data_IF_989680359583
#
_entry.id   IF_989680359583
#
_cell.length_a   1.000
_cell.length_b   1.000
_cell.length_c   1.000
_cell.angle_alpha   90.00
_cell.angle_beta   90.00
_cell.angle_gamma   90.00
#
_symmetry.space_group_name_H-M   'P 1'
#
loop_
_entity.id
_entity.type
_entity.pdbx_description
1 polymer ?
#
# COMPACT_ATOMS: atom_id res chain seq x y z
N UNK A 1 -7.21 -16.85 -36.78
CA UNK A 1 -6.57 -14.99 -36.01
C UNK A 1 -7.31 -14.71 -34.94
N UNK A 2 -7.69 -15.12 -34.15
CA UNK A 2 -8.23 -14.82 -32.80
C UNK A 2 -7.72 -14.84 -31.40
N UNK A 3 -6.31 -13.87 -31.55
CA UNK A 3 -5.83 -13.49 -30.38
C UNK A 3 -6.89 -12.35 -29.87
N UNK A 4 -7.85 -13.05 -28.33
CA UNK A 4 -8.15 -12.13 -27.71
C UNK A 4 -7.25 -11.43 -26.92
N UNK A 5 -7.20 -9.76 -26.60
CA UNK A 5 -6.44 -9.06 -25.61
C UNK A 5 -6.02 -9.95 -24.26
N UNK A 6 -7.08 -9.58 -23.54
CA UNK A 6 -7.78 -10.98 -22.64
C UNK A 6 -8.42 -12.54 -22.28
N UNK A 7 -7.67 -13.51 -22.44
CA UNK A 7 -8.67 -14.61 -22.88
C UNK A 7 -9.31 -14.76 -21.43
N UNK A 8 -8.62 -14.69 -20.72
CA UNK A 8 -9.46 -15.12 -19.08
C UNK A 8 -10.19 -14.13 -18.76
N UNK A 9 -10.94 -13.22 -19.76
CA UNK A 9 -11.62 -11.92 -19.10
C UNK A 9 -13.41 -12.30 -18.95
N UNK A 10 -13.83 -12.13 -17.98
CA UNK A 10 -15.00 -12.96 -17.71
C UNK A 10 -15.72 -11.17 -17.73
N UNK A 11 -15.36 -10.24 -16.96
CA UNK A 11 -16.49 -8.62 -17.23
C UNK A 11 -15.41 -7.60 -17.25
N UNK A 12 -16.49 -6.48 -17.67
CA UNK A 12 -15.42 -5.20 -18.10
C UNK A 12 -15.99 -4.36 -16.66
N UNK A 13 -15.60 -3.74 -16.35
CA UNK A 13 -16.18 -2.56 -15.49
C UNK A 13 -15.44 -1.18 -15.67
N UNK A 14 -16.71 0.03 -15.73
CA UNK A 14 -16.34 1.50 -15.97
C UNK A 14 -16.36 1.80 -14.96
N UNK A 15 -15.62 2.65 -14.65
CA UNK A 15 -15.31 3.53 -12.99
C UNK A 15 -15.27 4.78 -13.43
N UNK A 16 -16.32 5.49 -12.91
CA UNK A 16 -16.52 7.07 -12.96
C UNK A 16 -15.22 7.24 -11.90
N UNK A 17 -14.37 8.56 -11.83
CA UNK A 17 -13.67 9.19 -11.03
C UNK A 17 -14.23 10.41 -10.65
N UNK A 18 -14.70 11.38 -9.79
CA UNK A 18 -14.57 12.36 -9.19
C UNK A 18 -13.20 12.69 -8.31
N UNK A 19 -12.88 13.49 -8.85
CA UNK A 19 -11.56 14.24 -8.02
C UNK A 19 -11.43 15.98 -7.29
N UNK A 20 -12.02 16.34 -6.80
CA UNK A 20 -11.76 17.87 -6.40
C UNK A 20 -10.53 17.98 -5.59
N UNK A 21 -9.76 18.79 -6.44
CA UNK A 21 -8.37 19.59 -5.70
C UNK A 21 -9.15 20.65 -4.60
N UNK A 22 -8.34 20.30 -3.69
CA UNK A 22 -8.88 21.20 -2.59
C UNK A 22 -8.21 22.98 -2.12
N UNK A 23 -7.00 22.86 -3.55
CA UNK A 23 -6.78 23.85 -2.84
C UNK A 23 -6.98 24.83 -4.25
N UNK A 24 -7.30 24.09 -5.42
CA UNK A 24 -8.06 25.28 -6.28
C UNK A 24 -9.75 25.29 -6.68
N UNK A 25 -10.13 24.02 -5.73
CA UNK A 25 -11.60 23.41 -6.04
C UNK A 25 -11.77 23.04 -7.29
N UNK A 26 -11.18 23.02 -8.01
CA UNK A 26 -11.12 22.47 -9.63
C UNK A 26 -11.78 20.70 -9.29
N UNK A 27 -12.80 20.56 -9.87
CA UNK A 27 -13.75 19.38 -10.06
C UNK A 27 -12.54 18.33 -11.73
N UNK A 28 -12.58 17.05 -11.38
CA UNK A 28 -12.25 16.33 -12.47
C UNK A 28 -13.06 15.42 -12.44
N UNK A 29 -13.35 14.65 -13.76
CA UNK A 29 -14.41 13.75 -13.90
C UNK A 29 -13.12 12.68 -14.38
N UNK A 30 -12.80 11.44 -14.33
CA UNK A 30 -12.14 10.25 -15.34
C UNK A 30 -12.71 9.25 -14.84
N UNK A 31 -13.36 8.82 -16.65
CA UNK A 31 -13.85 7.25 -16.82
C UNK A 31 -12.58 6.30 -16.96
N UNK A 32 -12.41 5.13 -16.35
CA UNK A 32 -11.14 4.52 -16.64
C UNK A 32 -12.12 2.65 -16.76
N UNK A 33 -11.55 2.20 -17.49
CA UNK A 33 -11.41 0.56 -17.80
C UNK A 33 -10.98 -0.22 -16.91
N UNK A 34 -11.91 -1.82 -16.75
CA UNK A 34 -10.97 -2.43 -16.17
C UNK A 34 -11.44 -3.59 -16.36
N UNK A 35 -10.78 -4.61 -17.16
CA UNK A 35 -10.91 -5.97 -16.82
C UNK A 35 -11.01 -7.15 -15.76
N UNK A 36 -11.59 -8.28 -15.60
CA UNK A 36 -11.59 -9.20 -14.50
C UNK A 36 -11.78 -10.79 -14.98
N UNK A 37 -10.86 -11.59 -14.80
CA UNK A 37 -11.56 -12.82 -14.62
C UNK A 37 -12.84 -13.22 -13.47
N UNK A 38 -12.93 -12.44 -12.74
CA UNK A 38 -14.13 -12.66 -11.64
C UNK A 38 -15.18 -12.39 -12.16
N UNK A 39 -16.34 -13.84 -12.49
CA UNK A 39 -17.56 -13.06 -13.33
C UNK A 39 -18.88 -12.16 -11.86
N UNK A 40 -19.78 -11.85 -12.86
CA UNK A 40 -20.38 -11.33 -12.30
C UNK A 40 -21.23 -11.82 -10.57
N UNK A 41 -21.54 -13.41 -10.89
CA UNK A 41 -21.73 -14.12 -9.57
C UNK A 41 -21.00 -13.93 -8.36
N UNK A 42 -19.24 -14.16 -9.15
CA UNK A 42 -18.60 -14.16 -7.78
C UNK A 42 -18.14 -12.30 -7.37
N UNK A 43 -18.40 -11.84 -8.01
CA UNK A 43 -18.22 -9.76 -7.26
C UNK A 43 -18.85 -9.09 -8.40
N UNK A 44 -20.26 -8.81 -7.18
CA UNK A 44 -20.84 -7.55 -7.84
C UNK A 44 -20.07 -6.07 -8.01
N UNK A 45 -20.52 -5.04 -8.38
CA UNK A 45 -19.95 -3.59 -8.61
C UNK A 45 -19.43 -2.95 -6.96
N UNK A 46 -20.33 -3.05 -5.90
CA UNK A 46 -19.10 -2.91 -4.68
C UNK A 46 -18.20 -3.55 -4.00
N UNK A 47 -17.93 -5.04 -4.23
CA UNK A 47 -16.76 -5.89 -3.82
C UNK A 47 -16.11 -5.86 -5.00
N UNK A 48 -15.76 -5.16 -6.17
CA UNK A 48 -15.27 -5.34 -7.37
C UNK A 48 -14.21 -3.76 -7.24
N UNK A 49 -15.40 -2.41 -6.11
CA UNK A 49 -14.72 -0.81 -6.40
C UNK A 49 -14.00 -1.25 -4.89
N UNK A 50 -14.23 -2.39 -3.99
CA UNK A 50 -13.20 -2.57 -3.01
C UNK A 50 -11.97 -2.92 -3.72
N UNK A 51 -11.72 -3.94 -4.04
CA UNK A 51 -10.97 -4.71 -4.99
C UNK A 51 -10.05 -3.53 -6.04
N UNK A 52 -10.90 -2.52 -6.74
CA UNK A 52 -10.26 -1.42 -7.14
C UNK A 52 -9.24 -0.80 -6.45
N UNK A 53 -9.78 -0.26 -5.00
CA UNK A 53 -9.29 0.77 -3.86
C UNK A 53 -8.10 0.11 -3.39
N UNK A 54 -8.32 -1.54 -2.90
CA UNK A 54 -7.49 -1.92 -2.57
C UNK A 54 -5.95 -1.75 -2.54
N UNK A 55 -5.40 -2.07 -3.47
CA UNK A 55 -4.10 -1.06 -3.53
C UNK A 55 -3.30 0.04 -3.38
N UNK A 56 -4.95 1.19 -3.19
CA UNK A 56 -4.23 2.35 -2.42
C UNK A 56 -3.27 2.00 -1.19
N UNK A 57 -3.39 0.86 -0.46
CA UNK A 57 -2.77 0.26 1.28
C UNK A 57 -1.57 0.44 0.59
N UNK A 58 -1.10 -0.66 -0.19
CA UNK A 58 0.31 -0.49 -0.60
C UNK A 58 1.53 0.69 -0.77
N UNK A 59 0.53 1.74 -1.67
CA UNK A 59 0.87 3.31 -1.09
C UNK A 59 0.91 3.71 -0.02
N UNK A 60 -0.57 3.38 0.72
CA UNK A 60 0.39 4.06 1.74
C UNK A 60 1.19 3.24 2.78
N UNK A 61 1.58 2.27 2.13
CA UNK A 61 2.76 1.31 3.01
C UNK A 61 4.23 1.81 2.39
N UNK A 62 4.03 2.79 0.82
CA UNK A 62 5.20 3.19 0.76
C UNK A 62 5.69 4.59 1.41
N UNK A 63 4.32 5.06 1.42
CA UNK A 63 4.36 6.68 1.93
C UNK A 63 5.01 6.46 3.34
N UNK A 64 4.56 5.32 4.31
CA UNK A 64 5.53 5.78 5.50
C UNK A 64 6.57 5.27 5.87
N UNK A 65 7.08 4.21 5.02
CA UNK A 65 8.64 3.88 3.74
C UNK A 65 9.29 5.33 3.93
N UNK A 66 8.77 5.74 3.29
CA UNK A 66 9.13 6.97 2.60
C UNK A 66 9.65 8.27 3.09
N UNK A 67 8.70 8.26 4.09
CA UNK A 67 8.40 10.16 5.17
C UNK A 67 9.05 9.52 6.65
N UNK A 68 8.56 8.31 6.83
CA UNK A 68 9.12 8.50 8.27
C UNK A 68 9.94 7.39 8.32
N UNK A 69 10.37 6.56 7.43
CA UNK A 69 11.88 5.31 7.44
C UNK A 69 12.98 6.56 6.15
N UNK A 70 12.47 7.63 5.52
CA UNK A 70 13.33 8.70 4.78
C UNK A 70 13.86 7.46 3.89
N UNK A 71 13.40 6.61 3.85
CA UNK A 71 13.47 5.88 2.86
C UNK A 71 13.94 6.42 1.80
N UNK A 72 13.42 7.10 0.74
CA UNK A 72 13.99 8.31 -0.14
C UNK A 72 15.18 8.54 0.03
N UNK A 73 15.87 9.48 1.25
CA UNK A 73 16.74 9.76 1.39
C UNK A 73 17.87 8.43 1.72
N UNK A 74 17.40 7.57 1.91
CA UNK A 74 18.83 6.31 2.18
C UNK A 74 19.90 6.54 0.85
N UNK A 75 20.88 6.47 1.60
CA UNK A 75 22.25 6.19 0.25
C UNK A 75 22.45 5.05 0.11
N UNK A 76 22.32 3.96 0.61
CA UNK A 76 22.71 2.85 0.74
C UNK A 76 22.01 1.96 -0.73
N UNK A 77 23.01 1.92 -1.90
CA UNK A 77 23.10 1.27 -3.22
C UNK A 77 23.60 0.23 -3.77
N UNK A 78 24.74 -0.07 -2.87
CA UNK A 78 25.03 -1.42 -2.79
C UNK A 78 24.51 -3.17 -2.51
N UNK A 79 24.63 -4.13 -4.29
CA UNK A 79 24.48 -5.04 -3.91
C UNK A 79 22.99 -5.40 -3.36
N UNK A 80 22.91 -6.32 -2.52
CA UNK A 80 21.49 -6.35 -1.46
C UNK A 80 21.17 -5.09 -0.45
N UNK A 81 21.92 -3.86 -0.34
CA UNK A 81 21.53 -3.05 0.71
C UNK A 81 19.81 -2.62 0.42
N UNK A 82 19.75 -2.05 -0.36
CA UNK A 82 18.25 -1.40 -0.48
C UNK A 82 17.21 -2.37 -0.45
N UNK A 83 17.01 -3.84 -0.91
CA UNK A 83 16.26 -4.65 -0.65
C UNK A 83 15.97 -5.19 0.81
N UNK A 84 17.37 -5.40 1.19
CA UNK A 84 17.49 -5.97 2.60
C UNK A 84 16.80 -4.44 3.93
N UNK A 85 17.29 -3.21 3.44
CA UNK A 85 16.66 -1.95 4.10
C UNK A 85 14.65 -2.03 4.25
N UNK A 86 14.80 -2.42 2.94
CA UNK A 86 13.06 -2.37 2.43
C UNK A 86 12.10 -3.44 3.37
N UNK A 87 13.07 -4.34 3.63
CA UNK A 87 12.60 -5.74 4.29
C UNK A 87 12.86 -5.15 5.87
N UNK A 88 13.36 -4.90 6.78
CA UNK A 88 13.65 -4.60 7.58
C UNK A 88 12.47 -3.20 7.89
N UNK A 89 12.66 -2.67 6.94
CA UNK A 89 11.26 -1.29 7.36
C UNK A 89 10.09 -2.30 7.33
N UNK A 90 10.02 -3.29 6.50
CA UNK A 90 8.41 -3.51 6.20
C UNK A 90 8.43 -4.56 7.83
N UNK A 91 9.25 -4.78 8.28
CA UNK A 91 8.73 -5.92 9.78
C UNK A 91 8.97 -5.05 10.84
N UNK A 92 9.50 -3.70 11.19
CA UNK A 92 9.20 -2.75 11.89
C UNK A 92 7.75 -2.15 11.97
N UNK A 93 7.91 -1.94 11.12
CA UNK A 93 6.15 -1.61 10.48
C UNK A 93 5.14 -2.51 10.43
N UNK A 94 5.19 -3.90 10.37
CA UNK A 94 3.91 -4.71 10.40
C UNK A 94 4.33 -5.36 12.35
N UNK A 95 5.67 -5.47 12.77
CA UNK A 95 5.41 -4.99 13.99
C UNK A 95 4.72 -4.46 15.18
N UNK A 96 4.90 -3.09 14.35
CA UNK A 96 4.21 -2.33 14.80
C UNK A 96 2.91 -1.74 14.81
N UNK A 97 1.97 -2.28 14.16
CA UNK A 97 0.68 -2.85 13.67
C UNK A 97 0.07 -3.32 14.27
N UNK A 98 0.59 -4.55 14.24
CA UNK A 98 0.51 -5.87 15.46
C UNK A 98 0.20 -5.86 16.44
N UNK A 99 1.38 -4.97 17.17
CA UNK A 99 1.00 -4.22 18.23
C UNK A 99 -0.21 -3.21 18.82
N UNK A 100 -0.69 -2.91 17.85
CA UNK A 100 -2.18 -1.59 18.49
C UNK A 100 -1.28 -0.38 17.39
N UNK A 101 -0.06 0.11 16.96
CA UNK A 101 0.14 1.25 16.74
C UNK A 101 -0.34 1.73 15.42
N UNK A 102 -1.38 2.40 15.98
CA UNK A 102 -2.15 3.76 15.25
C UNK A 102 -1.21 4.42 13.83
N UNK A 103 -0.11 4.88 15.10
CA UNK A 103 0.88 5.99 14.29
C UNK A 103 2.23 5.19 14.01
N UNK A 104 2.52 5.09 13.28
CA UNK A 104 4.26 4.42 12.81
C UNK A 104 5.06 5.45 13.80
N UNK A 105 5.17 6.46 13.16
CA UNK A 105 6.44 7.56 13.73
C UNK A 105 5.96 7.83 14.87
N UNK A 106 5.28 7.62 16.15
CA UNK A 106 4.84 7.66 17.17
C UNK A 106 5.58 6.38 17.52
N UNK A 107 5.21 5.34 17.05
CA UNK A 107 5.72 3.94 17.74
C UNK A 107 7.28 3.88 17.55
N UNK A 108 7.94 4.16 16.54
CA UNK A 108 9.35 4.37 16.26
C UNK A 108 10.07 5.31 17.29
N UNK A 109 9.31 6.51 17.66
CA UNK A 109 10.15 7.65 18.41
C UNK A 109 10.05 6.87 19.66
N UNK A 110 8.60 6.02 20.23
CA UNK A 110 8.33 5.17 21.84
C UNK A 110 9.75 4.22 22.11
N UNK A 111 9.98 3.40 20.61
CA UNK A 111 11.13 2.45 20.79
C UNK A 111 12.46 3.12 20.37
N UNK A 112 12.65 3.82 19.85
CA UNK A 112 14.38 4.74 19.58
C UNK A 112 15.01 4.67 20.82
N UNK A 113 14.58 4.89 21.88
CA UNK A 113 15.60 5.15 23.10
C UNK A 113 15.64 3.94 23.97
N UNK A 114 15.19 2.89 23.91
CA UNK A 114 15.46 1.73 24.48
C UNK A 114 15.50 0.08 23.49
N UNK A 115 16.78 0.27 23.46
CA UNK A 115 16.85 -1.67 22.49
C UNK A 115 15.88 -2.33 22.88
N UNK A 116 15.50 -2.57 24.23
CA UNK A 116 15.06 -3.67 24.83
C UNK A 116 12.90 -3.55 24.45
N UNK A 117 12.73 -2.41 24.39
CA UNK A 117 11.29 -2.19 23.69
C UNK A 117 10.85 -2.99 22.06
N UNK A 118 12.09 -2.82 21.05
CA UNK A 118 11.96 -3.59 20.06
C UNK A 118 11.88 -4.87 20.19
N UNK A 119 13.00 -5.45 21.23
CA UNK A 119 13.03 -6.78 21.46
C UNK A 119 11.51 -7.58 21.98
N UNK A 120 11.28 -7.07 23.33
CA UNK A 120 9.62 -7.33 23.77
C UNK A 120 9.07 -7.37 22.37
N UNK A 121 8.68 -6.01 21.52
CA UNK A 121 7.83 -6.11 20.53
C UNK A 121 7.75 -7.65 19.51
N UNK A 122 9.03 -7.81 19.39
CA UNK A 122 9.28 -9.17 18.58
C UNK A 122 9.19 -10.60 19.43
N UNK A 123 9.00 -10.22 20.30
CA UNK A 123 9.19 -11.35 21.41
C UNK A 123 10.35 -12.06 21.54
N UNK A 124 11.57 -11.20 21.62
CA UNK A 124 12.68 -12.03 21.56
C UNK A 124 13.64 -11.20 23.11
N UNK A 125 12.73 -10.60 23.77
CA UNK A 125 13.33 -10.33 25.22
C UNK A 125 13.04 -11.25 26.42
#
# INVERSE_FOLDING_TARGET
MNSLLFPGARQAVQIKRRRTDRKTGKTTVKTVYAVTSLTAEQATPDPLARLIRDPWTIEALHHVRDTTFAEDASQLRTGNAPRTMATWRNLAIGALRAAGAKNIAAGLRRNARDPRRPLALLGLA
#
